data_IF_351533799013
#
_entry.id   IF_351533799013
#
_cell.length_a   1.000
_cell.length_b   1.000
_cell.length_c   1.000
_cell.angle_alpha   90.00
_cell.angle_beta   90.00
_cell.angle_gamma   90.00
#
_symmetry.space_group_name_H-M   'P 1'
#
loop_
_entity.id
_entity.type
_entity.pdbx_description
1 polymer ?
#
# COMPACT_ATOMS: atom_id res chain seq x y z
N UNK A 1 23.51 -10.83 -43.68
CA UNK A 1 22.95 -10.85 -42.49
C UNK A 1 21.81 -11.37 -41.20
N UNK A 2 21.84 -12.63 -41.02
CA UNK A 2 20.87 -13.03 -40.43
C UNK A 2 20.91 -12.32 -39.28
N UNK A 3 19.87 -11.98 -38.43
CA UNK A 3 19.62 -11.26 -36.99
C UNK A 3 19.78 -12.13 -35.77
N UNK A 4 20.58 -11.64 -35.11
CA UNK A 4 20.92 -12.65 -33.77
C UNK A 4 20.05 -12.80 -32.79
N UNK A 5 19.23 -13.51 -32.54
CA UNK A 5 18.78 -13.76 -30.99
C UNK A 5 19.15 -13.61 -30.26
N UNK A 6 19.01 -12.51 -28.65
CA UNK A 6 19.12 -12.82 -28.13
C UNK A 6 18.64 -14.02 -26.72
N UNK A 7 19.05 -14.82 -26.27
CA UNK A 7 18.98 -15.24 -25.43
C UNK A 7 18.52 -14.54 -24.12
N UNK A 8 16.91 -14.60 -23.93
CA UNK A 8 17.23 -13.31 -22.10
C UNK A 8 16.60 -14.76 -22.06
N UNK A 9 17.84 -15.15 -20.57
CA UNK A 9 17.66 -15.92 -19.32
C UNK A 9 17.02 -15.04 -18.49
N UNK A 10 15.73 -15.78 -18.85
CA UNK A 10 14.79 -15.38 -17.16
C UNK A 10 15.33 -15.91 -15.95
N UNK A 11 15.82 -15.09 -15.08
CA UNK A 11 16.13 -16.14 -14.07
C UNK A 11 15.20 -15.60 -12.91
N UNK A 12 13.77 -16.94 -13.09
CA UNK A 12 12.63 -17.39 -12.24
C UNK A 12 13.19 -17.76 -11.07
N UNK A 13 13.26 -16.50 -9.94
CA UNK A 13 13.31 -16.94 -8.42
C UNK A 13 12.49 -17.69 -8.33
N UNK A 14 12.21 -19.14 -7.89
CA UNK A 14 11.43 -19.89 -7.29
C UNK A 14 11.48 -20.60 -6.03
N UNK A 15 11.00 -20.53 -5.35
CA UNK A 15 10.99 -21.45 -3.83
C UNK A 15 10.12 -21.40 -2.65
N UNK A 16 8.84 -20.59 -2.41
CA UNK A 16 7.78 -20.92 -1.61
C UNK A 16 6.57 -21.64 -2.11
N UNK A 17 6.06 -22.22 -1.51
CA UNK A 17 4.60 -22.81 -1.81
C UNK A 17 3.92 -21.82 -2.31
N UNK A 18 3.12 -21.17 -2.98
CA UNK A 18 2.23 -20.02 -3.19
C UNK A 18 1.33 -20.47 -3.24
N UNK A 19 0.41 -20.55 -1.17
CA UNK A 19 -0.91 -20.33 -1.36
C UNK A 19 -1.47 -19.63 -2.11
N UNK A 20 -2.26 -19.69 -2.61
CA UNK A 20 -2.47 -19.21 -4.04
C UNK A 20 -2.99 -17.85 -3.44
N UNK A 21 -2.58 -16.72 -3.04
CA UNK A 21 -3.33 -15.22 -2.71
C UNK A 21 -4.13 -15.24 -3.55
N UNK A 22 -5.43 -14.72 -3.42
CA UNK A 22 -6.65 -14.68 -4.57
C UNK A 22 -7.19 -13.42 -4.21
N UNK A 23 -6.90 -12.63 -5.28
CA UNK A 23 -7.67 -11.18 -5.05
C UNK A 23 -8.94 -10.91 -4.17
N UNK A 24 -9.08 -9.91 -3.91
CA UNK A 24 -10.89 -9.58 -2.74
C UNK A 24 -11.87 -9.09 -4.07
N UNK A 25 -13.12 -9.12 -3.60
CA UNK A 25 -13.86 -8.37 -4.13
C UNK A 25 -14.03 -7.12 -4.39
N UNK A 26 -13.36 -6.62 -4.78
CA UNK A 26 -12.94 -4.84 -4.94
C UNK A 26 -11.71 -4.58 -5.94
N UNK A 27 -10.88 -5.83 -6.11
CA UNK A 27 -10.11 -5.55 -7.13
C UNK A 27 -11.31 -5.05 -8.68
N UNK A 28 -10.58 -3.91 -9.40
CA UNK A 28 -8.76 -4.08 -9.76
C UNK A 28 -8.82 -2.21 -9.24
N UNK A 29 -7.54 -2.17 -8.15
CA UNK A 29 -7.14 -1.13 -7.50
C UNK A 29 -5.69 -1.22 -7.39
N UNK A 30 -4.62 -1.70 -7.99
CA UNK A 30 -3.65 -2.02 -7.88
C UNK A 30 -2.68 -0.72 -8.78
N UNK A 31 -3.33 0.39 -9.22
CA UNK A 31 -2.56 1.53 -9.13
C UNK A 31 -3.59 2.69 -9.01
N UNK A 32 -3.02 4.03 -9.01
CA UNK A 32 -3.30 5.57 -8.81
C UNK A 32 -4.60 5.19 -9.85
N UNK A 33 -4.86 5.13 -11.15
CA UNK A 33 -5.56 5.09 -11.75
C UNK A 33 -7.12 4.58 -11.37
N UNK A 34 -6.79 3.17 -10.69
CA UNK A 34 -7.97 1.87 -10.59
C UNK A 34 -8.13 2.11 -9.24
N UNK A 35 -7.89 3.41 -8.36
CA UNK A 35 -7.38 3.28 -6.59
C UNK A 35 -9.22 3.49 -6.52
N UNK A 36 -9.21 2.78 -5.76
CA UNK A 36 -10.64 3.05 -4.89
C UNK A 36 -10.65 4.43 -3.77
N UNK A 37 -11.92 5.16 -4.28
CA UNK A 37 -12.67 6.84 -3.99
C UNK A 37 -13.06 6.05 -2.42
N UNK A 38 -12.65 6.90 -1.34
CA UNK A 38 -12.57 6.92 0.49
C UNK A 38 -14.21 7.78 0.22
N UNK A 39 -14.81 7.27 1.41
CA UNK A 39 -15.87 8.15 1.79
C UNK A 39 -15.46 9.29 2.95
N UNK A 40 -15.67 10.55 2.89
CA UNK A 40 -15.67 11.26 3.98
C UNK A 40 -16.36 11.55 4.78
N UNK A 41 -16.42 11.73 6.24
CA UNK A 41 -14.72 11.67 6.97
C UNK A 41 -14.70 10.79 7.27
N UNK A 42 -15.07 9.46 7.23
CA UNK A 42 -14.43 8.07 7.47
C UNK A 42 -14.99 6.81 6.38
N UNK A 43 -14.34 6.57 6.02
CA UNK A 43 -13.81 5.33 5.17
C UNK A 43 -13.40 4.26 6.25
N UNK A 44 -13.99 2.83 5.66
CA UNK A 44 -13.91 1.69 6.30
C UNK A 44 -14.29 0.10 4.87
N UNK A 45 -12.74 -0.61 5.55
CA UNK A 45 -12.96 -1.90 4.44
C UNK A 45 -12.79 -2.94 4.99
N UNK A 46 -13.10 -4.42 4.73
CA UNK A 46 -13.12 -5.41 5.77
C UNK A 46 -12.68 -6.50 4.80
N UNK A 47 -12.14 -7.46 4.71
CA UNK A 47 -12.11 -8.22 3.80
C UNK A 47 -11.49 -7.95 2.84
N UNK A 48 -10.48 -7.32 2.65
CA UNK A 48 -9.77 -6.88 1.49
C UNK A 48 -8.27 -8.13 1.31
N UNK A 49 -8.07 -7.94 0.29
CA UNK A 49 -6.34 -8.88 0.38
C UNK A 49 -5.52 -8.36 -0.28
N UNK A 50 -4.09 -7.70 0.35
CA UNK A 50 -3.00 -7.43 -0.48
C UNK A 50 -2.48 -9.21 -0.87
N UNK A 51 -2.52 -8.96 -2.46
CA UNK A 51 -1.56 -10.30 -3.30
C UNK A 51 0.10 -9.48 -3.70
N UNK A 52 1.22 -10.42 -3.72
CA UNK A 52 2.25 -10.36 -3.99
C UNK A 52 2.28 -9.39 -5.35
N UNK A 53 2.85 -8.52 -5.30
CA UNK A 53 2.69 -7.88 -6.71
C UNK A 53 1.68 -6.54 -7.10
N UNK A 54 0.79 -6.93 -6.07
CA UNK A 54 -0.95 -6.17 -5.58
C UNK A 54 -1.16 -5.58 -4.78
N UNK A 55 -0.85 -4.02 -4.90
CA UNK A 55 -0.91 -3.00 -4.04
C UNK A 55 -2.46 -2.13 -4.18
N UNK A 56 -3.12 -2.13 -2.89
CA UNK A 56 -4.00 -1.94 -2.74
C UNK A 56 -4.38 0.10 -2.24
N UNK A 57 -4.94 0.41 -3.78
CA UNK A 57 -4.56 1.90 -3.88
C UNK A 57 -6.23 2.27 -3.34
N UNK A 58 -6.12 3.41 -2.06
CA UNK A 58 -7.38 4.18 -1.74
C UNK A 58 -7.03 6.11 -2.06
N UNK A 59 -8.35 6.45 -2.70
CA UNK A 59 -8.21 7.82 -2.94
C UNK A 59 -8.60 8.78 -2.46
N UNK A 60 -7.80 9.59 -1.46
CA UNK A 60 -8.02 10.32 -0.20
C UNK A 60 -7.84 11.50 -0.37
N UNK A 61 -8.82 12.37 -0.80
CA UNK A 61 -9.10 13.94 -0.76
C UNK A 61 -8.66 14.61 0.51
N UNK A 62 -7.63 15.67 0.51
CA UNK A 62 -7.37 16.64 1.91
C UNK A 62 -7.51 17.54 1.47
N UNK A 63 -7.33 18.53 2.38
CA UNK A 63 -7.66 19.92 2.02
C UNK A 63 -6.50 20.41 3.35
N UNK A 64 -5.96 21.47 3.11
CA UNK A 64 -4.88 22.40 3.91
C UNK A 64 -5.19 22.16 5.51
N UNK A 65 -4.41 21.59 5.97
CA UNK A 65 -4.94 21.22 7.76
C UNK A 65 -5.49 20.09 8.22
N UNK A 66 -5.81 19.48 7.29
CA UNK A 66 -6.40 18.65 7.78
C UNK A 66 -6.07 17.27 8.19
N UNK A 67 -6.52 16.45 8.84
CA UNK A 67 -5.18 15.37 9.56
C UNK A 67 -5.97 13.44 9.06
N UNK A 68 -5.29 13.00 8.16
CA UNK A 68 -5.39 12.16 8.17
C UNK A 68 -5.01 10.91 9.37
N UNK A 69 -5.98 10.24 9.31
CA UNK A 69 -5.29 9.19 10.42
C UNK A 69 -5.90 7.57 9.99
N UNK A 70 -5.02 6.73 9.80
CA UNK A 70 -4.93 5.19 9.00
C UNK A 70 -5.03 4.24 10.22
N UNK A 71 -5.87 3.11 10.31
CA UNK A 71 -5.58 2.03 11.00
C UNK A 71 -5.97 0.93 10.29
N UNK A 72 -4.65 0.18 9.80
CA UNK A 72 -4.52 -0.91 9.31
C UNK A 72 -4.36 -1.96 10.22
N UNK A 73 -5.81 -3.38 9.91
CA UNK A 73 -5.21 -4.20 11.11
C UNK A 73 -5.21 -5.40 10.09
N UNK A 74 -4.43 -6.39 10.50
CA UNK A 74 -4.15 -7.34 9.65
C UNK A 74 -4.25 -8.51 10.69
N UNK A 75 -3.86 -9.88 10.80
CA UNK A 75 -3.18 -11.07 11.51
C UNK A 75 -1.87 -11.50 10.77
N UNK A 76 -0.89 -11.84 11.64
CA UNK A 76 0.53 -12.13 11.16
C UNK A 76 1.04 -12.72 11.66
N UNK A 77 1.20 -13.95 10.90
CA UNK A 77 1.66 -15.69 11.52
C UNK A 77 3.23 -15.55 11.24
N UNK A 78 3.98 -14.78 10.27
CA UNK A 78 5.21 -15.31 9.91
C UNK A 78 5.56 -13.75 9.23
N UNK A 79 6.59 -13.84 8.64
CA UNK A 79 7.10 -12.12 7.86
C UNK A 79 6.68 -12.25 6.42
N UNK A 80 5.69 -13.00 5.78
CA UNK A 80 5.83 -13.35 4.53
C UNK A 80 4.19 -12.55 4.50
N UNK A 81 3.43 -11.65 5.70
CA UNK A 81 2.22 -11.50 5.64
C UNK A 81 2.17 -10.08 6.30
N UNK A 82 3.72 -9.59 6.37
CA UNK A 82 3.86 -8.15 6.45
C UNK A 82 3.37 -7.05 5.65
N UNK A 83 2.64 -6.31 6.23
CA UNK A 83 2.12 -5.43 5.35
C UNK A 83 1.98 -3.58 5.57
N UNK A 84 2.63 -3.07 4.99
CA UNK A 84 2.74 -1.49 5.31
C UNK A 84 1.95 -0.67 4.53
N UNK A 85 2.00 0.48 5.43
CA UNK A 85 1.35 1.76 4.75
C UNK A 85 1.97 2.60 4.18
N UNK A 86 1.86 3.33 2.95
CA UNK A 86 2.60 4.48 2.37
C UNK A 86 1.46 5.57 1.36
N UNK A 87 2.09 6.77 2.02
CA UNK A 87 1.68 7.61 1.25
C UNK A 87 2.13 8.46 0.40
N UNK A 88 1.03 8.35 -0.68
CA UNK A 88 1.88 8.75 -2.43
C UNK A 88 0.73 10.14 -2.62
N UNK A 89 1.40 11.31 -2.97
CA UNK A 89 0.71 12.32 -3.47
C UNK A 89 1.88 12.81 -4.75
N UNK A 90 0.76 13.22 -6.35
CA UNK A 90 1.39 13.45 -7.51
C UNK A 90 2.84 12.78 -7.86
N UNK A 91 2.61 11.17 -7.47
CA UNK A 91 3.41 10.14 -7.76
C UNK A 91 4.48 9.90 -6.87
N UNK A 92 4.77 10.51 -5.98
CA UNK A 92 5.55 10.75 -5.05
C UNK A 92 5.81 10.03 -3.48
N UNK A 93 6.18 8.79 -3.10
CA UNK A 93 5.87 8.12 -2.26
C UNK A 93 6.74 9.25 -1.24
N UNK A 94 5.64 9.73 -0.12
CA UNK A 94 5.96 10.82 0.93
C UNK A 94 6.67 10.06 2.01
N UNK A 95 5.98 8.40 2.40
CA UNK A 95 6.59 7.78 2.98
C UNK A 95 7.33 6.48 2.45
N UNK A 96 8.26 6.57 2.34
CA UNK A 96 9.18 5.62 1.50
C UNK A 96 10.16 4.56 2.48
N UNK A 97 9.51 2.85 1.89
CA UNK A 97 9.84 1.56 2.91
C UNK A 97 9.99 0.71 1.93
N UNK A 98 11.28 -0.10 1.37
CA UNK A 98 11.97 -0.81 0.71
C UNK A 98 12.70 -2.19 1.17
N UNK A 99 12.97 -3.44 1.09
CA UNK A 99 13.89 -4.39 1.31
C UNK A 99 14.94 -3.90 0.98
N UNK A 100 15.17 -2.77 0.01
CA UNK A 100 17.01 -2.44 -0.92
C UNK A 100 16.99 -1.09 0.48
N UNK A 101 16.23 -0.58 0.91
CA UNK A 101 16.72 0.72 2.05
C UNK A 101 15.51 0.09 3.16
N UNK A 102 15.71 -0.68 4.10
CA UNK A 102 14.98 -0.93 5.46
C UNK A 102 15.07 -0.02 6.17
N UNK A 103 16.20 1.03 6.30
CA UNK A 103 16.46 1.91 7.04
C UNK A 103 15.58 3.46 7.21
N UNK A 104 14.65 3.45 6.19
CA UNK A 104 13.52 4.23 5.39
C UNK A 104 12.43 3.90 6.70
N UNK A 105 12.32 2.63 6.33
CA UNK A 105 10.54 2.00 7.38
C UNK A 105 10.23 2.67 8.46
N UNK A 106 9.11 3.47 8.85
CA UNK A 106 9.29 3.75 10.27
C UNK A 106 7.90 3.40 10.67
N UNK A 107 7.97 2.64 11.96
CA UNK A 107 6.59 2.53 12.72
C UNK A 107 5.74 3.78 12.60
N UNK A 108 6.29 5.41 12.75
CA UNK A 108 5.64 6.20 12.85
C UNK A 108 4.38 6.57 11.51
N UNK A 109 4.99 5.97 10.25
CA UNK A 109 4.04 5.85 9.31
C UNK A 109 3.72 4.71 8.56
N UNK A 110 3.51 3.54 9.93
CA UNK A 110 2.65 2.33 9.46
C UNK A 110 3.84 1.37 8.95
N UNK A 111 5.33 0.77 9.43
CA UNK A 111 5.93 0.41 8.36
C UNK A 111 6.38 -0.25 9.59
N UNK A 112 6.20 -1.31 10.49
CA UNK A 112 6.92 -2.06 11.64
C UNK A 112 6.56 -3.50 10.57
N UNK A 113 7.40 -4.10 11.01
CA UNK A 113 7.41 -5.64 11.03
C UNK A 113 6.66 -6.48 11.59
N UNK A 114 5.89 -5.95 12.39
CA UNK A 114 4.79 -6.47 12.75
C UNK A 114 3.33 -6.29 12.80
N UNK A 115 2.20 -7.15 13.40
CA UNK A 115 1.44 -6.82 12.72
C UNK A 115 0.53 -5.80 12.87
N UNK A 116 -0.64 -5.10 12.31
CA UNK A 116 -0.95 -3.73 12.66
C UNK A 116 -0.08 -2.81 12.58
N UNK A 117 -1.17 -1.68 11.35
CA UNK A 117 -0.22 -0.50 11.19
C UNK A 117 -1.19 1.23 11.39
N UNK A 118 -0.55 1.55 11.99
CA UNK A 118 -1.09 2.87 12.07
C UNK A 118 0.28 4.30 11.68
N UNK A 119 -1.02 5.13 10.83
CA UNK A 119 -0.19 5.99 10.77
C UNK A 119 -0.79 7.40 10.80
N UNK A 120 -0.51 8.89 10.99
CA UNK A 120 -1.31 10.13 11.10
C UNK A 120 -0.61 11.06 9.85
N UNK A 121 -1.05 12.01 9.55
CA UNK A 121 -0.50 12.87 8.43
C UNK A 121 -1.44 14.48 8.27
N UNK A 122 -0.79 15.25 8.54
CA UNK A 122 -1.80 16.21 8.32
C UNK A 122 -1.27 17.12 7.46
N UNK A 123 -2.19 17.36 6.45
CA UNK A 123 -2.16 18.30 4.95
C UNK A 123 -1.28 19.56 4.82
N UNK A 124 -0.27 19.37 4.31
CA UNK A 124 0.23 21.00 4.28
C UNK A 124 -0.56 22.11 3.65
N UNK A 125 0.07 22.91 3.68
CA UNK A 125 -0.47 24.37 3.30
C UNK A 125 -0.21 23.81 1.35
N UNK A 126 -1.43 24.74 0.52
CA UNK A 126 -1.06 24.45 -0.54
C UNK A 126 -2.38 23.27 -1.85
N UNK A 127 -3.14 22.78 -0.40
CA UNK A 127 -4.26 21.98 -0.84
C UNK A 127 -5.48 22.89 -0.48
N UNK A 128 -5.89 23.74 -0.95
CA UNK A 128 -7.17 25.01 -0.48
C UNK A 128 -8.38 24.33 -1.52
N UNK A 129 -8.30 23.83 -2.83
CA UNK A 129 -8.58 22.98 -3.97
C UNK A 129 -8.91 21.79 -3.45
N UNK A 130 -8.55 21.14 -2.34
CA UNK A 130 -8.09 19.85 -2.33
C UNK A 130 -7.47 18.92 -3.12
N UNK A 131 -6.09 18.22 -2.27
CA UNK A 131 -5.40 17.63 -3.32
C UNK A 131 -5.31 16.12 -2.99
N UNK A 132 -5.53 14.88 -4.16
CA UNK A 132 -5.10 13.84 -4.05
C UNK A 132 -4.14 13.29 -3.22
N UNK A 133 -4.49 12.67 -2.43
CA UNK A 133 -3.13 11.93 -1.51
C UNK A 133 -3.78 10.23 -2.17
N UNK A 134 -2.95 9.29 -1.77
CA UNK A 134 -3.18 7.87 -2.09
C UNK A 134 -2.57 6.93 -1.24
N UNK A 135 -3.51 6.88 -0.04
CA UNK A 135 -2.92 5.65 1.17
C UNK A 135 -2.81 4.43 0.17
N UNK A 136 -1.73 3.82 0.33
CA UNK A 136 -1.09 2.28 -0.48
C UNK A 136 -1.19 1.46 0.93
N UNK A 137 -1.86 0.12 0.74
CA UNK A 137 -1.89 -0.89 1.28
C UNK A 137 -0.72 -1.85 0.70
N UNK A 138 0.50 -2.07 1.28
CA UNK A 138 1.74 -3.17 0.27
C UNK A 138 1.81 -4.23 1.22
N UNK A 139 2.61 -5.24 0.87
CA UNK A 139 3.18 -6.27 1.18
C UNK A 139 4.74 -5.98 1.24
N UNK A 140 5.21 -5.81 2.15
CA UNK A 140 6.80 -5.93 2.49
C UNK A 140 7.48 -7.32 1.75
N UNK A 141 8.55 -6.91 1.08
CA UNK A 141 9.13 -8.40 -0.03
C UNK A 141 8.05 -8.74 -0.34
N UNK A 142 7.12 -8.73 -1.37
CA UNK A 142 6.38 -9.21 -1.60
C UNK A 142 5.36 -10.11 -0.78
N UNK A 143 4.82 -9.79 0.55
CA UNK A 143 4.33 -10.57 1.25
C UNK A 143 2.82 -9.82 0.82
N UNK A 144 1.98 -11.13 2.06
CA UNK A 144 0.64 -10.99 0.87
C UNK A 144 -0.49 -11.34 1.96
N UNK A 145 -1.59 -10.75 2.82
CA UNK A 145 -2.21 -11.10 3.71
C UNK A 145 -3.29 -10.24 3.81
N UNK A 146 -4.69 -11.21 4.11
CA UNK A 146 -5.56 -10.28 4.22
C UNK A 146 -5.92 -9.21 5.11
N UNK A 147 -6.75 -7.92 5.39
CA UNK A 147 -6.54 -6.83 6.28
C UNK A 147 -7.81 -6.57 6.19
N UNK A 148 -8.17 -5.30 7.26
CA UNK A 148 -9.27 -4.07 7.36
C UNK A 148 -8.52 -3.42 7.57
N UNK A 149 -9.01 -1.93 7.63
CA UNK A 149 -8.60 -0.55 7.48
C UNK A 149 -9.73 0.45 7.25
N UNK A 150 -9.51 1.36 8.43
CA UNK A 150 -9.94 2.45 8.54
C UNK A 150 -9.30 3.83 8.27
N UNK A 151 -9.93 4.46 7.34
CA UNK A 151 -9.24 5.59 7.27
C UNK A 151 -10.28 6.89 7.73
N UNK A 152 -9.81 7.92 8.39
CA UNK A 152 -10.53 9.13 9.20
C UNK A 152 -10.10 10.46 8.89
N UNK A 153 -10.13 11.17 8.47
CA UNK A 153 -9.68 12.93 7.84
C UNK A 153 -10.71 13.56 8.83
N UNK A 154 -10.19 14.56 9.49
CA UNK A 154 -10.34 15.30 10.66
C UNK A 154 -10.14 16.75 10.59
#
# INVERSE_FOLDING_TARGET
>A
HPPTLKNYIIVLRGGGAVSTCTDDARENDDTPAEARPTTYPNHASTGDMVCAGDDDWYLVPLFTGEKLTVDLTFAQANPQEDLDLHLIRDGVDLTPCDVATPELCTIEHGQSADSNEHTTFTAPAGCTAGCDYFVVVRGYDDSSAPYAISIGVE
#
